data_IF_356322015378
#
_entry.id   IF_356322015378
#
_cell.length_a   1.000
_cell.length_b   1.000
_cell.length_c   1.000
_cell.angle_alpha   90.00
_cell.angle_beta   90.00
_cell.angle_gamma   90.00
#
_symmetry.space_group_name_H-M   'P 1'
#
loop_
_entity.id
_entity.type
_entity.pdbx_description
1 polymer ?
#
# COMPACT_ATOMS: atom_id res chain seq x y z
N UNK A 1 30.35 39.57 -19.95
CA UNK A 1 31.02 39.29 -19.26
C UNK A 1 30.80 37.84 -17.85
N UNK A 2 31.23 36.78 -17.52
CA UNK A 2 31.03 35.94 -16.75
C UNK A 2 29.55 35.40 -16.50
N UNK A 3 29.48 33.91 -16.97
CA UNK A 3 29.19 33.05 -16.31
C UNK A 3 28.66 33.69 -15.19
N UNK A 4 27.59 33.12 -14.75
CA UNK A 4 26.94 32.94 -13.62
C UNK A 4 26.01 31.59 -13.31
N UNK A 5 26.61 30.26 -13.44
CA UNK A 5 25.95 29.13 -13.46
C UNK A 5 25.45 28.50 -11.16
N UNK A 6 24.60 29.06 -11.76
CA UNK A 6 23.67 29.10 -10.68
C UNK A 6 23.31 27.02 -10.75
N UNK A 7 24.01 26.46 -10.02
CA UNK A 7 23.80 24.76 -9.84
C UNK A 7 22.68 25.13 -8.53
N UNK A 8 21.87 24.91 -8.77
CA UNK A 8 20.76 25.17 -7.56
C UNK A 8 20.51 23.63 -7.47
N UNK A 9 21.40 22.88 -6.56
CA UNK A 9 21.71 21.62 -6.58
C UNK A 9 21.21 21.42 -5.17
N UNK A 10 19.76 21.14 -5.14
CA UNK A 10 18.96 21.11 -3.79
C UNK A 10 17.93 19.97 -3.67
N UNK A 11 18.92 18.78 -3.36
CA UNK A 11 18.22 17.80 -2.56
C UNK A 11 16.56 17.20 -2.79
N UNK A 12 16.73 16.36 -3.72
CA UNK A 12 15.82 15.11 -3.80
C UNK A 12 15.37 14.72 -2.21
N UNK A 13 14.66 15.26 -1.16
CA UNK A 13 14.16 14.63 -0.32
C UNK A 13 12.52 13.83 -0.95
N UNK A 14 12.92 12.90 -1.61
CA UNK A 14 11.91 11.58 -1.79
C UNK A 14 12.88 10.68 -0.81
N UNK A 15 12.45 11.23 0.72
CA UNK A 15 12.14 10.10 1.78
C UNK A 15 11.34 9.34 1.99
N UNK A 16 11.36 8.16 1.50
CA UNK A 16 10.31 7.01 1.49
C UNK A 16 10.90 6.61 2.73
N UNK A 17 10.54 7.29 3.59
CA UNK A 17 10.53 6.36 4.91
C UNK A 17 9.80 5.34 5.36
N UNK A 18 10.83 4.33 4.44
CA UNK A 18 10.29 2.52 4.94
C UNK A 18 10.31 2.00 6.37
N UNK A 19 9.33 2.35 6.92
CA UNK A 19 9.30 1.57 8.25
C UNK A 19 8.83 0.19 7.57
N UNK A 20 10.13 -0.47 7.43
CA UNK A 20 9.85 -1.79 7.83
C UNK A 20 9.29 -2.81 8.70
N UNK A 21 7.88 -2.84 9.07
CA UNK A 21 7.11 -3.32 9.78
C UNK A 21 7.11 -4.89 9.26
N UNK A 22 8.16 -5.96 9.39
CA UNK A 22 7.83 -7.17 9.21
C UNK A 22 6.28 -7.82 9.18
N UNK A 23 6.18 -8.28 7.75
CA UNK A 23 4.51 -8.68 7.55
C UNK A 23 4.13 -9.63 9.18
N UNK A 24 3.36 -9.21 9.83
CA UNK A 24 2.57 -10.14 10.49
C UNK A 24 1.48 -10.88 10.22
N UNK A 25 1.90 -12.67 10.11
CA UNK A 25 1.37 -13.53 9.17
C UNK A 25 -0.19 -13.87 10.35
N UNK A 26 0.18 -13.20 11.62
CA UNK A 26 -1.47 -13.45 12.62
C UNK A 26 -2.09 -11.97 12.71
N UNK A 27 -1.82 -11.01 11.74
CA UNK A 27 -2.60 -9.94 12.24
C UNK A 27 -4.39 -9.90 12.17
N UNK A 28 -4.60 -9.61 13.50
CA UNK A 28 -6.29 -9.62 13.99
C UNK A 28 -6.92 -8.46 12.68
N UNK A 29 -7.60 -8.56 12.15
CA UNK A 29 -8.06 -8.37 11.54
C UNK A 29 -8.83 -6.80 12.29
N UNK A 30 -8.50 -5.60 10.88
CA UNK A 30 -8.40 -4.29 11.56
C UNK A 30 -9.62 -3.93 12.13
N UNK A 31 -9.97 -4.26 13.67
CA UNK A 31 -11.70 -3.81 14.19
C UNK A 31 -11.67 -2.51 14.61
N UNK A 32 -10.92 -1.76 15.00
CA UNK A 32 -10.98 -0.65 15.81
C UNK A 32 -10.40 0.48 14.17
N UNK A 33 -11.58 1.47 13.86
CA UNK A 33 -12.16 2.72 13.18
C UNK A 33 -10.32 3.56 12.71
N UNK A 34 -10.07 4.16 14.10
CA UNK A 34 -8.66 4.72 14.08
C UNK A 34 -7.33 3.85 13.77
N UNK A 35 -7.60 2.38 13.40
CA UNK A 35 -6.26 1.71 13.21
C UNK A 35 -6.67 1.63 11.48
N UNK A 36 -8.26 1.48 10.94
CA UNK A 36 -8.48 1.38 9.77
C UNK A 36 -7.64 2.79 9.02
N UNK A 37 -7.93 3.75 9.45
CA UNK A 37 -7.54 4.91 8.77
C UNK A 37 -6.14 5.08 9.00
N UNK A 38 -4.94 4.82 10.14
CA UNK A 38 -3.64 4.99 10.17
C UNK A 38 -3.52 3.92 9.19
N UNK A 39 -4.10 2.85 8.66
CA UNK A 39 -3.27 1.39 7.99
C UNK A 39 -3.66 2.01 6.53
N UNK A 40 -4.66 2.61 6.57
CA UNK A 40 -5.11 3.29 4.81
C UNK A 40 -4.01 4.71 4.46
N UNK A 41 -3.69 5.63 5.69
CA UNK A 41 -3.12 6.66 5.41
C UNK A 41 -1.37 5.72 5.18
N UNK A 42 -0.87 4.70 5.93
CA UNK A 42 0.03 4.10 5.48
C UNK A 42 0.09 3.54 3.88
N UNK A 43 -0.48 3.13 3.69
CA UNK A 43 -1.07 2.42 2.00
C UNK A 43 -0.80 3.58 1.17
N UNK A 44 -1.73 4.53 1.15
CA UNK A 44 -1.63 6.10 0.70
C UNK A 44 0.10 6.50 0.07
N UNK A 45 0.89 6.07 1.40
CA UNK A 45 2.16 6.87 1.52
C UNK A 45 3.19 5.92 1.05
N UNK A 46 2.32 4.86 0.59
CA UNK A 46 3.80 4.17 -0.58
C UNK A 46 3.74 2.75 0.57
N UNK A 47 3.73 2.29 1.67
CA UNK A 47 3.44 0.83 2.14
C UNK A 47 2.17 -0.61 1.72
N UNK A 48 3.15 -0.94 0.75
CA UNK A 48 2.51 -2.04 0.20
C UNK A 48 2.01 -3.00 0.93
N UNK A 49 1.86 -3.30 2.48
CA UNK A 49 2.06 -4.52 3.48
C UNK A 49 0.82 -4.00 3.65
N UNK A 50 0.60 -2.46 4.18
CA UNK A 50 -0.62 -1.91 4.42
C UNK A 50 -1.47 -1.65 3.76
N UNK A 51 -1.88 -1.51 2.17
CA UNK A 51 -2.09 -2.18 1.15
C UNK A 51 -3.16 -3.15 1.41
N UNK A 52 -2.18 -3.91 1.47
CA UNK A 52 -2.46 -5.61 1.68
C UNK A 52 -3.23 -5.83 2.69
N UNK A 53 -3.18 -5.63 3.84
CA UNK A 53 -3.83 -5.58 5.23
C UNK A 53 -5.22 -4.91 5.22
N UNK A 54 -5.28 -3.60 4.28
CA UNK A 54 -6.26 -3.28 3.81
C UNK A 54 -7.51 -3.56 2.52
N UNK A 55 -6.52 -4.74 1.81
CA UNK A 55 -7.32 -5.84 0.78
C UNK A 55 -7.91 -7.02 2.17
N UNK A 56 -7.10 -7.15 2.77
CA UNK A 56 -7.37 -8.30 3.61
C UNK A 56 -8.79 -8.12 4.59
N UNK A 57 -8.73 -7.33 5.13
CA UNK A 57 -10.16 -6.40 6.06
C UNK A 57 -11.21 -6.15 5.08
N UNK A 58 -11.21 -6.04 3.66
CA UNK A 58 -12.17 -5.72 3.32
C UNK A 58 -12.84 -6.94 2.44
N UNK A 59 -11.84 -7.93 2.25
CA UNK A 59 -12.21 -9.24 1.92
C UNK A 59 -13.05 -9.93 3.09
N UNK A 60 -12.26 -10.16 3.93
CA UNK A 60 -12.87 -10.74 5.32
C UNK A 60 -14.36 -10.08 5.50
N UNK A 61 -14.69 -9.13 4.93
CA UNK A 61 -15.93 -8.70 5.38
C UNK A 61 -16.75 -8.49 3.72
N UNK A 62 -16.24 -9.56 3.41
CA UNK A 62 -17.29 -9.60 1.78
C UNK A 62 -17.09 -8.65 1.07
N UNK A 63 -16.25 -7.26 1.19
CA UNK A 63 -16.69 -6.35 0.33
C UNK A 63 -15.03 -6.75 -0.96
N UNK A 64 -16.23 -7.52 -1.54
CA UNK A 64 -14.43 -7.78 -2.96
C UNK A 64 -14.47 -6.45 -3.76
N UNK A 65 -14.81 -5.31 -4.16
CA UNK A 65 -14.62 -4.71 -4.75
C UNK A 65 -13.43 -3.51 -4.21
N UNK A 66 -13.99 -3.34 -2.91
CA UNK A 66 -12.75 -2.71 -1.86
C UNK A 66 -11.66 -3.63 -1.48
N UNK A 67 -11.63 -4.82 -1.36
CA UNK A 67 -10.73 -5.66 -1.37
C UNK A 67 -9.66 -5.80 -3.10
N UNK A 68 -10.50 -6.14 -3.87
CA UNK A 68 -10.04 -5.63 -5.45
C UNK A 68 -9.01 -4.05 -5.23
N UNK A 69 -9.34 -3.41 -5.18
CA UNK A 69 -8.65 -2.06 -5.29
C UNK A 69 -7.49 -1.86 -4.46
N UNK A 70 -7.81 -2.38 -3.19
CA UNK A 70 -6.27 -1.93 -2.27
C UNK A 70 -4.79 -2.51 -2.75
N UNK A 71 -5.74 -4.24 -3.14
CA UNK A 71 -4.85 -5.15 -3.70
C UNK A 71 -3.90 -5.08 -5.43
N UNK A 72 -5.15 -3.71 -5.39
CA UNK A 72 -4.36 -3.32 -6.95
C UNK A 72 -3.47 -2.37 -6.73
N UNK A 73 -3.98 -1.30 -5.65
CA UNK A 73 -2.97 -0.98 -5.63
C UNK A 73 -1.69 -0.92 -4.95
N UNK A 74 -1.53 -1.95 -4.36
CA UNK A 74 0.21 -2.58 -3.91
C UNK A 74 0.14 -3.13 -5.14
N UNK A 75 -0.24 -4.02 -6.31
CA UNK A 75 0.31 -4.44 -7.52
C UNK A 75 0.49 -3.60 -8.12
N UNK A 76 -0.14 -2.32 -8.49
CA UNK A 76 0.68 -1.35 -9.25
C UNK A 76 1.81 -0.79 -9.39
N UNK A 77 2.58 -0.97 -7.59
CA UNK A 77 3.31 -0.45 -7.53
C UNK A 77 4.61 -1.45 -7.08
N UNK A 78 4.19 -2.39 -7.65
CA UNK A 78 5.17 -3.61 -8.24
C UNK A 78 5.28 -5.06 -7.01
N UNK A 79 4.06 -4.70 -5.81
CA UNK A 79 4.19 -5.68 -4.83
C UNK A 79 3.69 -7.28 -5.48
N UNK A 80 4.41 -8.55 -5.47
CA UNK A 80 4.27 -9.58 -5.96
C UNK A 80 2.51 -9.98 -5.01
N UNK A 81 2.62 -10.17 -3.85
CA UNK A 81 1.53 -10.36 -3.10
C UNK A 81 -0.14 -9.90 -3.32
N UNK A 82 0.13 -8.60 -3.77
CA UNK A 82 -0.63 -7.46 -4.60
C UNK A 82 -1.17 -8.58 -5.34
N UNK A 83 -0.40 -8.60 -6.52
CA UNK A 83 -0.86 -9.08 -8.00
C UNK A 83 -1.01 -10.90 -7.89
N UNK A 84 -0.56 -11.42 -7.00
CA UNK A 84 -1.51 -12.84 -7.01
C UNK A 84 -2.57 -12.58 -6.10
N UNK A 85 -3.14 -12.05 -5.04
CA UNK A 85 -4.12 -11.79 -4.78
C UNK A 85 -5.27 -11.04 -5.62
N UNK A 86 -4.85 -10.48 -6.08
CA UNK A 86 -5.80 -9.99 -6.93
C UNK A 86 -6.17 -10.83 -8.12
N UNK A 87 -5.71 -11.69 -8.75
CA UNK A 87 -5.80 -13.02 -9.69
C UNK A 87 -6.55 -14.12 -9.34
N UNK A 88 -6.68 -14.37 -7.63
CA UNK A 88 -7.68 -14.87 -6.76
C UNK A 88 -8.46 -14.46 -6.37
N UNK A 89 -8.43 -13.29 -6.21
CA UNK A 89 -10.03 -13.21 -6.14
C UNK A 89 -11.06 -12.62 -7.19
N UNK A 90 -10.50 -12.16 -8.22
CA UNK A 90 -11.06 -12.33 -9.30
C UNK A 90 -11.54 -13.34 -9.85
N UNK A 91 -10.82 -14.84 -9.98
CA UNK A 91 -11.37 -16.25 -10.09
C UNK A 91 -12.29 -16.35 -9.73
N UNK A 92 -12.29 -15.78 -8.38
CA UNK A 92 -13.44 -16.39 -6.89
C UNK A 92 -14.82 -16.11 -7.60
N UNK A 93 -14.78 -14.71 -8.54
CA UNK A 93 -15.94 -14.02 -8.71
C UNK A 93 -16.60 -14.38 -10.14
N UNK A 94 -15.71 -15.58 -10.82
CA UNK A 94 -17.03 -16.31 -11.75
C UNK A 94 -17.64 -17.52 -10.95
#
# INVERSE_FOLDING_TARGET
MKHLFVVFLALSFVGCAHHDVAPNNNAPVMKSEARRELTAREAFAGDNAAANRMGDYYFANKDRANAVWWYQLAAKRGDQLGKETVKRVQQESQ
#
